data_IF_250863793134
#
_entry.id   IF_250863793134
#
_cell.length_a   1.000
_cell.length_b   1.000
_cell.length_c   1.000
_cell.angle_alpha   90.00
_cell.angle_beta   90.00
_cell.angle_gamma   90.00
#
_symmetry.space_group_name_H-M   'P 1'
#
loop_
_entity.id
_entity.type
_entity.pdbx_description
1 polymer ?
#
# COMPACT_ATOMS: atom_id res chain seq x y z
N UNK A 1 -24.56 4.57 29.21
CA UNK A 1 -23.67 3.15 28.15
C UNK A 1 -22.90 3.66 27.20
N UNK A 2 -21.68 3.24 27.59
CA UNK A 2 -20.27 3.90 26.74
C UNK A 2 -19.77 3.10 25.91
N UNK A 3 -20.26 2.97 24.20
CA UNK A 3 -19.56 2.22 23.25
C UNK A 3 -18.29 2.86 23.19
N UNK A 4 -17.79 1.83 24.02
CA UNK A 4 -16.08 1.55 23.66
C UNK A 4 -15.76 1.15 22.03
N UNK A 5 -15.84 2.21 21.32
CA UNK A 5 -15.36 1.98 20.12
C UNK A 5 -13.62 1.15 20.03
N UNK A 6 -13.94 0.44 19.80
CA UNK A 6 -12.54 -0.23 19.92
C UNK A 6 -11.73 0.29 18.91
N UNK A 7 -10.75 1.26 19.44
CA UNK A 7 -10.22 2.30 18.36
C UNK A 7 -9.22 1.23 17.92
N UNK A 8 -9.48 1.00 16.98
CA UNK A 8 -8.58 -0.27 16.42
C UNK A 8 -7.15 0.71 16.37
N UNK A 9 -5.71 0.09 16.12
CA UNK A 9 -4.96 0.13 16.42
C UNK A 9 -4.55 0.99 14.89
N UNK A 10 -4.10 1.91 14.55
CA UNK A 10 -3.57 2.54 13.24
C UNK A 10 -2.70 2.24 12.66
N UNK A 11 -2.15 1.20 11.52
CA UNK A 11 -1.15 1.01 10.64
C UNK A 11 -0.77 1.55 9.68
N UNK A 12 0.30 1.75 9.50
CA UNK A 12 1.14 2.79 8.18
C UNK A 12 2.20 1.69 7.67
N UNK A 13 1.94 1.72 6.28
CA UNK A 13 2.75 0.54 5.80
C UNK A 13 3.53 0.96 4.49
N UNK A 14 4.89 1.59 5.03
CA UNK A 14 5.61 2.31 4.09
C UNK A 14 6.45 1.19 3.52
N UNK A 15 6.15 1.02 1.38
CA UNK A 15 6.61 0.56 0.80
C UNK A 15 7.25 1.21 -0.08
N UNK A 16 8.73 0.25 0.19
CA UNK A 16 10.17 1.02 -1.07
C UNK A 16 9.66 -0.25 -2.26
N UNK A 17 9.29 0.30 -3.30
CA UNK A 17 8.77 -0.01 -4.36
C UNK A 17 9.72 -0.24 -5.51
N UNK A 18 11.02 0.18 -5.09
CA UNK A 18 12.20 0.33 -5.90
C UNK A 18 12.89 -1.33 -6.04
N UNK A 19 13.12 -1.51 -4.34
CA UNK A 19 13.62 -2.03 -3.68
C UNK A 19 12.77 -3.76 -3.61
N UNK A 20 11.34 -3.87 -3.95
CA UNK A 20 10.35 -4.65 -3.67
C UNK A 20 9.29 -4.11 -4.64
N UNK A 21 9.55 -4.21 -6.10
CA UNK A 21 8.66 -4.06 -6.94
C UNK A 21 7.49 -4.76 -7.01
N UNK A 22 6.25 -4.77 -7.71
CA UNK A 22 5.36 -5.49 -8.33
C UNK A 22 6.05 -6.76 -9.02
N UNK A 23 5.79 -7.99 -8.99
CA UNK A 23 6.16 -9.02 -10.20
C UNK A 23 5.68 -8.64 -11.26
N UNK A 24 6.42 -8.54 -12.64
CA UNK A 24 5.96 -8.69 -13.72
C UNK A 24 4.33 -9.59 -13.84
N UNK A 25 3.31 -9.12 -14.62
CA UNK A 25 2.11 -9.78 -14.75
C UNK A 25 0.95 -9.98 -13.51
N UNK A 26 1.69 -9.53 -12.61
CA UNK A 26 0.62 -9.84 -11.26
C UNK A 26 0.23 -8.17 -11.00
N UNK A 27 -1.08 -8.76 -10.75
CA UNK A 27 -1.95 -7.18 -10.71
C UNK A 27 -2.03 -6.49 -8.96
N UNK A 28 -1.41 -5.25 -9.53
CA UNK A 28 -1.24 -4.10 -8.36
C UNK A 28 -2.30 -4.83 -7.21
N UNK A 29 -3.30 -4.71 -7.47
CA UNK A 29 -4.44 -4.87 -6.45
C UNK A 29 -4.28 -5.91 -5.44
N UNK A 30 -3.90 -6.79 -5.85
CA UNK A 30 -3.87 -8.22 -5.41
C UNK A 30 -2.43 -8.45 -4.32
N UNK A 31 -1.57 -7.40 -4.79
CA UNK A 31 -0.43 -7.97 -4.49
C UNK A 31 -0.50 -6.80 -3.03
N UNK A 32 -1.22 -5.25 -2.75
CA UNK A 32 -2.03 -4.64 -1.54
C UNK A 32 -2.90 -5.53 -0.87
N UNK A 33 -3.55 -6.28 -1.70
CA UNK A 33 -4.76 -6.44 -0.93
C UNK A 33 -4.18 -8.03 0.38
N UNK A 34 -3.23 -9.03 0.20
CA UNK A 34 -2.65 -9.48 0.61
C UNK A 34 -1.45 -9.02 1.58
N UNK A 35 -0.79 -7.91 1.37
CA UNK A 35 -0.12 -7.19 2.40
C UNK A 35 -1.27 -7.09 3.45
N UNK A 36 -2.26 -6.33 3.07
CA UNK A 36 -3.19 -5.84 3.94
C UNK A 36 -3.64 -7.20 4.67
N UNK A 37 -3.96 -8.43 4.05
CA UNK A 37 -4.24 -9.79 4.97
C UNK A 37 -3.78 -9.85 5.70
N UNK A 38 -1.84 -10.47 5.51
CA UNK A 38 -0.97 -11.31 6.10
C UNK A 38 -0.55 -9.52 7.26
N UNK A 39 -0.93 -8.80 7.42
CA UNK A 39 -1.24 -7.94 8.50
C UNK A 39 -2.58 -8.21 9.28
N UNK A 40 -3.21 -9.15 9.10
CA UNK A 40 -4.45 -9.10 10.31
C UNK A 40 -5.32 -8.02 10.01
N UNK A 41 -5.46 -7.00 9.07
CA UNK A 41 -6.09 -5.92 9.29
C UNK A 41 -7.74 -6.40 9.07
N UNK A 42 -8.08 -7.51 8.56
CA UNK A 42 -9.78 -7.65 8.91
C UNK A 42 -10.20 -7.66 9.92
N UNK A 43 -9.05 -7.99 11.12
CA UNK A 43 -10.39 -7.85 12.66
C UNK A 43 -9.91 -6.84 13.86
N UNK A 44 -8.59 -6.14 13.67
CA UNK A 44 -7.76 -5.31 14.62
C UNK A 44 -7.60 -3.97 14.33
N UNK A 45 -7.38 -3.51 13.58
CA UNK A 45 -7.14 -2.05 12.31
C UNK A 45 -8.04 -1.45 12.27
N UNK A 46 -8.57 -0.14 12.88
CA UNK A 46 -9.81 0.73 12.37
C UNK A 46 -9.27 1.36 11.48
N UNK A 47 -7.81 1.71 10.98
CA UNK A 47 -7.42 2.67 10.14
C UNK A 47 -6.41 2.36 9.31
N UNK A 48 -5.97 1.89 7.87
CA UNK A 48 -4.76 1.53 7.79
C UNK A 48 -4.38 2.46 6.04
N UNK A 49 -3.47 3.39 6.22
CA UNK A 49 -2.31 3.85 5.60
C UNK A 49 -1.62 3.43 5.13
N UNK A 50 -1.32 2.94 3.60
CA UNK A 50 -0.19 2.26 2.52
C UNK A 50 0.29 3.26 1.83
N UNK A 51 1.65 3.74 1.75
CA UNK A 51 2.50 4.45 0.92
C UNK A 51 3.40 4.03 0.42
N UNK A 52 3.81 3.92 -0.76
CA UNK A 52 4.24 3.33 -1.78
C UNK A 52 5.23 4.65 -2.11
N UNK A 53 6.68 4.41 -1.86
CA UNK A 53 8.03 5.09 -1.96
C UNK A 53 9.10 5.04 -2.62
N UNK A 54 8.93 5.60 -3.92
CA UNK A 54 10.03 5.25 -5.24
C UNK A 54 10.60 6.38 -5.78
N UNK A 55 11.90 6.35 -5.91
CA UNK A 55 13.30 7.27 -6.35
C UNK A 55 12.76 7.74 -8.03
N UNK A 56 12.41 6.62 -8.58
CA UNK A 56 11.58 6.74 -9.92
C UNK A 56 10.67 6.09 -10.48
N UNK A 57 9.45 6.38 -10.18
CA UNK A 57 8.55 6.13 -9.94
C UNK A 57 8.01 5.47 -11.87
N UNK A 58 8.57 6.39 -12.72
CA UNK A 58 8.35 5.66 -13.94
C UNK A 58 9.52 4.65 -14.43
N UNK A 59 10.49 4.51 -13.84
CA UNK A 59 11.02 3.58 -14.13
C UNK A 59 11.08 2.35 -13.53
N UNK A 60 10.46 1.72 -12.33
CA UNK A 60 9.76 0.56 -12.01
C UNK A 60 8.99 -0.24 -13.26
N UNK A 61 9.41 -1.59 -12.86
CA UNK A 61 8.55 -3.03 -13.19
C UNK A 61 7.13 -2.77 -13.44
N UNK A 62 6.64 -2.87 -14.44
CA UNK A 62 5.05 -2.29 -14.65
C UNK A 62 5.13 -0.99 -15.33
N UNK A 63 5.51 -0.18 -14.52
CA UNK A 63 5.82 1.56 -15.27
C UNK A 63 4.54 2.59 -14.39
N UNK A 64 4.02 3.29 -15.08
CA UNK A 64 3.15 4.07 -15.03
C UNK A 64 1.60 3.65 -14.63
N UNK A 65 1.17 2.47 -14.96
CA UNK A 65 0.09 1.75 -15.05
C UNK A 65 -0.09 1.47 -13.65
N UNK A 66 1.33 0.28 -12.94
CA UNK A 66 0.94 0.01 -11.83
C UNK A 66 1.10 1.34 -10.88
N UNK A 67 1.41 2.39 -10.87
CA UNK A 67 1.21 3.77 -10.47
C UNK A 67 -0.22 4.17 -10.33
N UNK A 68 -0.58 4.42 -11.72
CA UNK A 68 -2.20 4.72 -11.69
C UNK A 68 -3.60 3.56 -10.98
N UNK A 69 -2.87 2.38 -11.11
CA UNK A 69 -3.64 1.44 -10.47
C UNK A 69 -3.41 1.18 -8.60
N UNK A 70 -2.33 1.56 -8.22
CA UNK A 70 -1.76 1.81 -6.90
C UNK A 70 -2.96 2.97 -6.58
N UNK A 71 -2.78 4.23 -6.97
CA UNK A 71 -3.43 5.38 -7.04
C UNK A 71 -5.00 4.87 -6.91
N UNK A 72 -5.58 4.40 -7.52
CA UNK A 72 -7.06 4.57 -7.77
C UNK A 72 -7.45 3.32 -6.50
N UNK A 73 -6.44 2.68 -6.26
CA UNK A 73 -6.94 2.02 -4.77
C UNK A 73 -6.76 2.50 -3.62
N UNK A 74 -6.45 3.59 -3.63
CA UNK A 74 -6.27 4.60 -2.27
C UNK A 74 -4.87 4.41 -1.60
N UNK A 75 -3.70 3.90 -2.18
CA UNK A 75 -2.17 4.08 -1.98
C UNK A 75 -2.04 5.16 -2.61
N UNK A 76 -1.30 5.98 -1.39
CA UNK A 76 -0.16 7.25 -1.53
C UNK A 76 1.20 7.00 -2.33
N UNK A 77 1.17 7.71 -3.51
CA UNK A 77 2.32 7.45 -3.61
C UNK A 77 3.41 8.75 -3.69
N UNK A 78 4.95 8.32 -2.90
CA UNK A 78 5.94 9.22 -3.31
C UNK A 78 6.44 9.16 -3.40
N UNK A 79 7.37 10.34 -3.75
CA UNK A 79 8.52 10.60 -4.89
C UNK A 79 9.75 10.46 -3.83
N UNK A 80 10.57 9.69 -3.40
CA UNK A 80 11.70 9.38 -2.63
C UNK A 80 12.64 11.27 -3.56
N UNK A 81 12.52 11.90 -2.54
CA UNK A 81 13.99 12.97 -3.43
C UNK A 81 15.19 12.00 -3.48
N UNK A 82 15.77 11.64 -4.22
CA UNK A 82 16.91 11.33 -4.74
C UNK A 82 18.57 12.24 -4.72
#
# INVERSE_FOLDING_TARGET
MATQQHRGEKALVLWDINNCPIPDGHDPFMVVHRIQTALGLVRRCGEISMTAIGNNLTKIPGGEDVMRKLSSIGISLKNGHG
#
